data_IF_981284609250
#
_entry.id   IF_981284609250
#
_cell.length_a   1.000
_cell.length_b   1.000
_cell.length_c   1.000
_cell.angle_alpha   90.00
_cell.angle_beta   90.00
_cell.angle_gamma   90.00
#
_symmetry.space_group_name_H-M   'P 1'
#
loop_
_entity.id
_entity.type
_entity.pdbx_description
1 polymer ?
#
# COMPACT_ATOMS: atom_id res chain seq x y z
N UNK A 1 11.53 14.24 20.10
CA UNK A 1 11.72 13.21 20.61
C UNK A 1 12.03 12.29 18.99
N UNK A 2 13.79 11.82 19.70
CA UNK A 2 14.19 11.13 18.50
C UNK A 2 13.87 9.54 19.49
N UNK A 3 13.19 8.85 18.46
CA UNK A 3 13.27 7.46 18.60
C UNK A 3 14.45 6.75 17.54
N UNK A 4 15.08 7.15 16.88
CA UNK A 4 15.92 6.78 16.10
C UNK A 4 16.61 5.67 16.63
N UNK A 5 16.61 4.18 15.80
CA UNK A 5 17.94 2.88 16.78
C UNK A 5 16.87 2.43 18.09
N UNK A 6 15.85 3.10 18.49
CA UNK A 6 15.01 2.42 19.06
C UNK A 6 13.88 0.71 18.75
N UNK A 7 13.67 0.91 17.42
CA UNK A 7 12.73 0.38 16.85
C UNK A 7 13.58 -0.87 15.70
N UNK A 8 13.08 -1.74 14.88
CA UNK A 8 14.06 -2.43 14.09
C UNK A 8 12.72 -3.42 13.58
N UNK A 9 13.01 -3.84 12.06
CA UNK A 9 12.12 -4.71 11.09
C UNK A 9 13.24 -5.63 11.66
N UNK A 10 12.37 -6.77 11.84
CA UNK A 10 12.58 -7.83 12.56
C UNK A 10 12.57 -9.12 11.62
N UNK A 11 11.70 -9.03 10.84
CA UNK A 11 11.24 -9.72 9.80
C UNK A 11 10.66 -9.40 8.72
N UNK A 12 11.05 -9.80 6.70
CA UNK A 12 10.44 -10.01 6.02
C UNK A 12 9.89 -10.81 5.60
N UNK A 13 8.55 -10.78 4.92
CA UNK A 13 8.21 -12.18 4.02
C UNK A 13 7.82 -11.40 2.28
N UNK A 14 7.39 -12.08 1.33
CA UNK A 14 7.16 -12.31 0.39
C UNK A 14 6.87 -13.26 -0.41
N UNK A 15 5.81 -12.81 -0.91
CA UNK A 15 4.94 -13.75 -2.03
C UNK A 15 5.67 -14.00 -3.30
N UNK A 16 5.89 -15.06 -4.39
CA UNK A 16 6.30 -14.75 -5.92
C UNK A 16 5.63 -14.00 -6.57
N UNK A 17 6.59 -13.39 -7.10
CA UNK A 17 5.29 -12.54 -8.20
C UNK A 17 4.74 -12.93 -9.51
N UNK A 18 3.58 -12.89 -9.73
CA UNK A 18 3.36 -13.45 -10.44
C UNK A 18 2.44 -12.81 -11.53
N UNK A 19 1.82 -13.12 -12.90
CA UNK A 19 1.07 -12.67 -13.68
C UNK A 19 -0.12 -12.97 -13.17
N UNK A 20 -0.28 -13.97 -12.50
CA UNK A 20 -1.48 -14.93 -11.92
C UNK A 20 -1.43 -15.94 -11.05
N UNK A 21 -1.72 -15.18 -9.58
CA UNK A 21 -1.24 -15.76 -8.52
C UNK A 21 -2.25 -17.18 -8.17
N UNK A 22 -3.42 -17.15 -8.70
CA UNK A 22 -4.45 -18.21 -8.70
C UNK A 22 -4.71 -17.95 -7.13
N UNK A 23 -4.79 -16.88 -6.20
CA UNK A 23 -4.86 -16.27 -5.17
C UNK A 23 -5.80 -15.49 -4.78
N UNK A 24 -6.78 -15.15 -3.68
CA UNK A 24 -7.04 -14.39 -3.13
C UNK A 24 -5.95 -13.34 -2.79
N UNK A 25 -6.12 -11.90 -2.80
CA UNK A 25 -5.47 -11.39 -1.74
C UNK A 25 -5.40 -11.25 0.08
N UNK A 26 -6.59 -11.99 0.14
CA UNK A 26 -6.51 -12.39 1.97
C UNK A 26 -5.29 -13.50 1.92
N UNK A 27 -5.48 -14.68 1.06
CA UNK A 27 -4.48 -15.48 0.79
C UNK A 27 -3.00 -15.44 0.96
N UNK A 28 -2.92 -14.25 -0.18
CA UNK A 28 -1.31 -13.58 -0.52
C UNK A 28 -0.95 -12.79 0.79
N UNK A 29 -1.86 -11.88 1.90
CA UNK A 29 -1.32 -11.26 2.74
C UNK A 29 -1.29 -12.15 3.80
N UNK A 30 -1.90 -13.23 3.98
CA UNK A 30 -1.86 -14.08 5.30
C UNK A 30 -0.83 -14.95 4.75
N UNK A 31 0.17 -15.20 3.88
CA UNK A 31 1.24 -16.12 3.82
C UNK A 31 2.25 -15.25 3.33
N UNK A 32 2.32 -13.87 2.71
CA UNK A 32 3.77 -13.13 3.72
C UNK A 32 4.12 -13.11 4.35
N UNK A 33 2.78 -12.69 5.35
CA UNK A 33 2.83 -12.32 6.96
C UNK A 33 3.13 -13.15 8.09
N UNK A 34 2.92 -14.72 6.97
CA UNK A 34 3.24 -15.84 8.25
C UNK A 34 5.08 -15.85 7.41
N UNK A 35 5.16 -15.58 5.99
CA UNK A 35 7.04 -15.82 5.96
C UNK A 35 7.26 -14.99 6.83
N UNK A 36 7.31 -14.03 6.99
CA UNK A 36 7.58 -12.78 7.82
C UNK A 36 7.82 -13.12 9.15
N UNK A 37 6.71 -13.83 10.04
CA UNK A 37 7.12 -14.56 11.32
C UNK A 37 7.95 -15.36 11.28
N UNK A 38 7.91 -16.22 10.33
CA UNK A 38 9.04 -17.09 10.40
C UNK A 38 10.33 -16.68 10.28
N UNK A 39 10.60 -15.55 9.39
CA UNK A 39 11.77 -14.97 9.25
C UNK A 39 12.65 -14.11 10.42
N UNK A 40 11.44 -14.06 11.33
CA UNK A 40 11.62 -13.16 12.42
C UNK A 40 11.89 -14.22 14.16
N UNK A 41 11.37 -15.21 14.08
CA UNK A 41 11.19 -16.22 14.72
C UNK A 41 10.43 -16.07 15.31
N UNK A 42 8.89 -15.37 14.81
CA UNK A 42 8.05 -14.98 15.95
C UNK A 42 6.73 -15.67 15.32
N UNK A 43 5.59 -16.39 17.10
CA UNK A 43 4.51 -16.86 16.39
C UNK A 43 3.95 -16.09 16.17
N UNK A 44 2.80 -15.45 15.28
CA UNK A 44 1.70 -14.95 14.88
C UNK A 44 0.85 -14.63 15.69
N UNK A 45 0.72 -15.08 16.85
CA UNK A 45 -0.29 -14.97 18.38
C UNK A 45 0.60 -13.58 19.21
N UNK A 46 1.48 -13.32 18.94
CA UNK A 46 2.32 -12.37 19.57
C UNK A 46 2.68 -10.79 18.85
N UNK A 47 1.98 -10.55 17.29
CA UNK A 47 1.49 -9.57 17.32
C UNK A 47 0.03 -9.21 17.98
N UNK A 48 0.45 -7.64 17.89
CA UNK A 48 -0.57 -6.94 18.71
C UNK A 48 -1.00 -5.66 17.73
N UNK A 49 -0.23 -6.12 16.56
CA UNK A 49 -0.60 -3.97 15.70
C UNK A 49 -0.40 -4.52 14.74
N UNK A 50 -1.20 -3.63 13.63
CA UNK A 50 -1.23 -3.82 12.12
C UNK A 50 -1.41 -2.59 11.67
N UNK A 51 -0.47 -2.17 10.60
CA UNK A 51 -0.32 -0.99 10.18
C UNK A 51 -0.05 -1.17 8.44
N UNK A 52 -1.72 -0.55 7.64
CA UNK A 52 -1.86 -0.33 6.16
C UNK A 52 -2.07 0.54 5.82
N UNK A 53 -1.47 0.86 4.63
CA UNK A 53 -1.78 1.65 3.10
C UNK A 53 -3.04 1.38 2.23
N UNK A 54 -3.66 2.51 2.74
CA UNK A 54 -5.33 2.82 2.18
C UNK A 54 -5.71 1.95 0.74
N UNK A 55 -4.65 1.60 0.12
CA UNK A 55 -5.05 0.49 -1.15
C UNK A 55 -4.92 -0.87 -0.98
N UNK A 56 -4.92 -1.14 0.51
CA UNK A 56 -5.05 -2.70 0.72
C UNK A 56 -6.64 -3.07 0.37
N UNK A 57 -6.99 -4.47 0.44
CA UNK A 57 -8.29 -4.73 -0.01
C UNK A 57 -8.62 -5.17 1.22
N UNK A 58 -7.69 -6.08 1.88
CA UNK A 58 -7.86 -6.66 3.14
C UNK A 58 -7.87 -5.99 4.17
N UNK A 59 -9.20 -5.94 5.73
CA UNK A 59 -9.15 -5.48 6.45
C UNK A 59 -8.31 -5.72 7.54
N UNK A 60 -7.31 -5.00 8.58
CA UNK A 60 -7.04 -5.20 9.47
C UNK A 60 -7.35 -6.46 10.43
N UNK A 61 -8.84 -6.54 11.17
CA UNK A 61 -9.23 -7.60 11.24
C UNK A 61 -9.04 -8.80 10.96
N UNK A 62 -9.71 -8.80 9.31
CA UNK A 62 -9.85 -10.25 8.74
C UNK A 62 -8.70 -10.60 9.10
N UNK A 63 -7.80 -10.09 8.51
CA UNK A 63 -5.98 -10.80 8.53
C UNK A 63 -5.49 -10.80 9.55
N UNK A 64 -6.02 -10.34 10.95
CA UNK A 64 -5.58 -10.55 12.52
C UNK A 64 -6.47 -12.05 12.72
N UNK A 65 -7.41 -12.14 12.33
CA UNK A 65 -8.38 -13.16 12.61
C UNK A 65 -7.69 -14.87 11.69
N UNK A 66 -7.46 -14.31 10.40
CA UNK A 66 -6.97 -15.58 9.68
C UNK A 66 -5.33 -15.80 10.22
N UNK A 67 -4.89 -14.90 10.79
CA UNK A 67 -3.17 -15.38 11.93
C UNK A 67 -3.70 -16.03 12.61
N UNK A 68 -4.69 -15.57 13.84
CA UNK A 68 -4.59 -15.93 14.59
C UNK A 68 -4.22 -15.13 15.65
N UNK A 69 -4.15 -14.10 15.76
CA UNK A 69 -3.97 -12.78 16.28
C UNK A 69 -5.08 -12.71 17.65
N UNK A 70 -5.11 -12.76 18.64
CA UNK A 70 -5.54 -13.12 19.62
C UNK A 70 -6.47 -11.63 20.29
N UNK A 71 -5.25 -10.30 19.93
CA UNK A 71 -5.52 -8.85 20.52
C UNK A 71 -4.79 -7.91 19.53
N UNK A 72 -5.66 -7.12 18.66
CA UNK A 72 -5.14 -5.32 18.45
C UNK A 72 -5.26 -4.49 19.22
N UNK A 73 -4.08 -4.81 19.57
CA UNK A 73 -3.80 -2.90 20.26
C UNK A 73 -3.37 -1.87 19.70
N UNK A 74 -2.94 -1.97 18.70
CA UNK A 74 -2.95 -1.10 17.88
C UNK A 74 -3.45 -1.28 16.34
N UNK A 75 -4.10 -0.39 15.73
CA UNK A 75 -4.39 -0.58 14.17
C UNK A 75 -3.82 1.41 13.27
N UNK A 76 -3.41 1.19 12.45
CA UNK A 76 -3.43 2.05 11.36
C UNK A 76 -4.08 2.28 9.95
N UNK A 77 -4.25 3.17 9.71
CA UNK A 77 -3.97 3.46 7.77
C UNK A 77 -3.50 4.20 7.80
N UNK A 78 -2.78 4.37 6.71
CA UNK A 78 -2.59 5.48 6.13
C UNK A 78 -2.41 6.26 4.43
N UNK A 79 -3.21 6.97 4.06
CA UNK A 79 -3.51 7.57 2.84
C UNK A 79 -2.68 7.98 2.36
N UNK A 80 -2.25 8.47 0.99
CA UNK A 80 -1.41 9.58 -0.08
C UNK A 80 -0.85 8.09 -0.56
N UNK A 81 -1.22 7.52 -1.38
CA UNK A 81 -1.08 6.96 -2.95
C UNK A 81 0.42 6.66 -2.60
N UNK A 82 1.22 6.58 -3.24
CA UNK A 82 2.67 6.32 -3.49
C UNK A 82 3.79 6.48 -2.40
N UNK A 83 3.66 7.60 -1.19
CA UNK A 83 4.25 8.05 -0.27
C UNK A 83 3.98 7.38 0.93
N UNK A 84 2.89 6.66 1.00
CA UNK A 84 2.13 5.51 2.35
C UNK A 84 3.18 4.65 2.34
N UNK A 85 4.14 3.56 1.99
CA UNK A 85 4.43 2.86 2.58
C UNK A 85 5.62 3.09 3.47
N UNK A 86 6.22 4.42 3.61
CA UNK A 86 6.56 4.96 4.24
C UNK A 86 6.38 5.29 5.51
N UNK A 87 5.32 6.19 5.06
CA UNK A 87 4.02 6.57 6.29
C UNK A 87 3.67 5.52 7.52
N UNK A 88 3.37 3.71 6.64
CA UNK A 88 2.71 2.56 7.59
C UNK A 88 4.05 2.33 8.02
N UNK A 89 5.61 2.50 7.71
CA UNK A 89 6.71 1.94 8.51
C UNK A 89 6.71 2.99 9.68
N UNK A 90 6.71 4.14 9.53
CA UNK A 90 6.63 4.87 10.38
C UNK A 90 5.57 4.81 11.67
N UNK A 91 4.17 4.53 11.55
CA UNK A 91 3.22 4.24 12.19
C UNK A 91 3.61 3.70 12.92
N UNK A 92 4.22 2.52 12.48
CA UNK A 92 4.49 0.76 13.44
C UNK A 92 5.61 1.14 14.16
N UNK A 93 6.74 2.06 13.74
CA UNK A 93 7.87 2.27 14.33
C UNK A 93 7.41 3.31 15.92
N UNK A 94 6.17 4.20 15.62
CA UNK A 94 6.19 5.23 16.53
C UNK A 94 5.24 4.14 17.68
N UNK A 95 4.19 3.49 17.00
CA UNK A 95 3.46 2.13 17.64
C UNK A 95 4.41 1.30 19.40
N UNK A 96 5.55 0.72 18.48
CA UNK A 96 6.57 0.01 19.30
C UNK A 96 7.26 1.03 19.94
N UNK A 97 7.67 2.35 19.68
CA UNK A 97 8.71 3.00 20.68
C UNK A 97 7.67 3.58 21.92
N UNK A 98 6.36 3.92 21.60
CA UNK A 98 5.60 4.53 22.79
C UNK A 98 4.72 3.55 23.39
N UNK A 99 5.39 2.07 22.83
CA UNK A 99 4.42 0.89 24.01
C UNK A 99 2.87 0.58 23.95
N UNK A 100 2.68 0.86 22.46
CA UNK A 100 1.12 0.61 22.46
C UNK A 100 1.14 -0.51 21.89
N UNK A 101 2.17 -1.03 21.26
CA UNK A 101 2.27 -2.52 20.83
C UNK A 101 3.51 -3.17 20.54
N UNK A 102 4.21 -4.33 21.52
CA UNK A 102 5.54 -5.03 20.89
C UNK A 102 5.54 -5.75 19.99
N UNK A 103 4.92 -6.05 18.84
CA UNK A 103 5.09 -6.53 17.10
C UNK A 103 3.64 -5.67 16.44
N UNK A 104 4.30 -5.02 15.60
CA UNK A 104 3.58 -4.47 14.45
C UNK A 104 3.66 -5.10 12.62
N UNK A 105 2.37 -5.74 12.39
CA UNK A 105 2.78 -5.81 11.66
C UNK A 105 2.44 -5.29 10.30
N UNK A 106 3.68 -5.15 9.10
CA UNK A 106 2.94 -4.17 7.94
C UNK A 106 3.02 -4.72 6.82
N UNK A 107 1.93 -4.81 6.41
CA UNK A 107 1.92 -6.07 4.77
C UNK A 107 1.24 -4.86 4.07
N UNK A 108 1.53 -5.73 2.67
CA UNK A 108 0.23 -5.42 1.35
C UNK A 108 0.50 -6.57 0.61
N UNK A 109 -1.09 -6.75 0.21
CA UNK A 109 -1.25 -7.98 -0.67
C UNK A 109 -1.94 -7.61 -2.28
N UNK A 110 -1.82 -7.47 -3.48
CA UNK A 110 -2.12 -7.39 -4.34
C UNK A 110 -2.35 -8.97 -5.59
N UNK A 111 -3.61 -9.19 -6.46
CA UNK A 111 -3.31 -9.55 -7.46
C UNK A 111 -3.89 -9.03 -8.50
N UNK A 112 -3.47 -7.63 -8.60
CA UNK A 112 -3.84 -6.41 -9.45
C UNK A 112 -4.33 -7.12 -10.95
N UNK A 113 -3.38 -8.04 -11.21
CA UNK A 113 -3.29 -8.51 -13.40
C UNK A 113 -4.48 -9.20 -13.35
N UNK A 114 -4.54 -10.19 -12.09
CA UNK A 114 -5.16 -11.50 -12.22
C UNK A 114 -7.03 -10.98 -11.93
N UNK A 115 -7.16 -10.07 -11.35
CA UNK A 115 -8.36 -9.63 -10.88
C UNK A 115 -9.04 -8.22 -10.55
N UNK A 116 -7.86 -7.24 -9.93
CA UNK A 116 -8.27 -6.08 -9.83
C UNK A 116 -7.12 -4.91 -9.80
N UNK A 117 -6.86 -4.23 -11.16
CA UNK A 117 -5.94 -3.43 -11.31
C UNK A 117 -5.92 -2.19 -10.69
N UNK A 118 -4.88 -1.28 -9.62
CA UNK A 118 -4.64 -0.39 -9.44
C UNK A 118 -4.35 0.41 -10.32
N UNK A 119 -5.63 1.75 -10.59
CA UNK A 119 -5.22 2.96 -11.73
C UNK A 119 -6.07 2.09 -12.80
N UNK A 120 -6.71 1.31 -12.93
CA UNK A 120 -7.13 0.62 -13.98
C UNK A 120 -8.63 1.35 -14.10
N UNK A 121 -8.86 2.66 -13.67
CA UNK A 121 -10.25 3.43 -14.43
C UNK A 121 -11.25 3.17 -13.02
N UNK A 122 -12.47 3.71 -13.81
CA UNK A 122 -13.47 3.98 -12.61
C UNK A 122 -14.27 2.15 -12.06
N UNK A 123 -13.73 1.42 -12.92
CA UNK A 123 -14.50 0.09 -11.96
C UNK A 123 -13.74 -0.17 -10.53
N UNK A 124 -14.27 -0.32 -10.11
CA UNK A 124 -14.47 -0.85 -8.13
C UNK A 124 -14.36 0.47 -7.72
N UNK A 125 -14.88 1.58 -7.81
CA UNK A 125 -14.97 2.53 -6.72
C UNK A 125 -16.44 2.13 -6.30
N UNK A 126 -15.76 2.46 -4.45
CA UNK A 126 -17.21 2.55 -3.81
C UNK A 126 -18.31 3.61 -4.28
N UNK A 127 -19.39 3.67 -4.16
CA UNK A 127 -19.88 4.62 -4.20
C UNK A 127 -20.53 5.38 -3.47
N UNK A 128 -19.89 5.82 -2.30
CA UNK A 128 -19.56 6.20 -1.06
C UNK A 128 -19.10 7.63 -1.83
N UNK A 129 -20.30 8.94 -1.68
CA UNK A 129 -19.35 10.55 -2.12
C UNK A 129 -18.69 10.83 -0.91
N UNK A 130 -17.32 10.23 -1.10
CA UNK A 130 -16.25 10.68 -0.39
C UNK A 130 -15.16 11.95 -0.83
N UNK A 131 -15.09 13.06 -0.07
CA UNK A 131 -14.07 14.42 -0.38
C UNK A 131 -13.19 13.59 -1.55
N UNK A 132 -12.45 12.46 -1.86
CA UNK A 132 -11.60 12.04 -3.08
C UNK A 132 -12.83 12.06 -4.45
N UNK A 133 -14.02 11.31 -4.16
CA UNK A 133 -14.98 11.38 -5.25
C UNK A 133 -15.07 13.05 -5.73
N UNK A 134 -15.41 13.88 -5.24
CA UNK A 134 -15.71 15.65 -5.52
C UNK A 134 -14.93 15.64 -5.77
N UNK A 135 -13.56 15.28 -5.67
CA UNK A 135 -12.40 16.13 -6.20
C UNK A 135 -12.06 15.19 -8.24
N UNK A 136 -12.70 13.99 -7.81
CA UNK A 136 -12.68 13.23 -8.93
C UNK A 136 -13.68 13.49 -10.41
N UNK A 137 -15.07 14.19 -9.49
CA UNK A 137 -15.93 14.89 -10.62
C UNK A 137 -15.71 15.73 -11.20
N UNK A 138 -14.60 16.33 -10.97
CA UNK A 138 -14.11 17.66 -11.88
C UNK A 138 -12.81 17.28 -13.14
N UNK A 139 -12.56 15.69 -13.55
CA UNK A 139 -12.27 15.48 -13.79
C UNK A 139 -12.27 14.13 -14.84
N UNK A 140 -13.37 13.23 -14.55
CA UNK A 140 -13.78 12.18 -14.99
C UNK A 140 -14.68 12.56 -16.04
N UNK A 141 -15.31 13.49 -15.85
CA UNK A 141 -16.24 13.96 -17.49
C UNK A 141 -15.35 14.61 -18.55
N UNK A 142 -13.54 14.79 -18.34
CA UNK A 142 -12.75 15.14 -19.23
C UNK A 142 -12.09 13.78 -19.42
N UNK A 143 -12.31 12.97 -18.60
CA UNK A 143 -11.65 11.39 -19.29
C UNK A 143 -10.42 11.07 -18.40
N UNK A 144 -9.92 12.36 -17.66
CA UNK A 144 -8.90 12.04 -16.89
C UNK A 144 -9.29 11.05 -15.78
N UNK A 145 -8.72 9.97 -15.83
CA UNK A 145 -9.63 8.80 -14.92
C UNK A 145 -8.12 7.72 -14.74
N UNK A 146 -6.78 7.71 -14.83
CA UNK A 146 -6.24 7.17 -14.48
C UNK A 146 -4.65 8.12 -14.08
N UNK A 147 -3.95 8.03 -13.65
CA UNK A 147 -2.31 8.61 -13.11
C UNK A 147 -1.72 8.63 -13.96
N UNK A 148 -1.91 7.81 -15.28
CA UNK A 148 -1.34 8.15 -16.32
C UNK A 148 -1.23 8.94 -17.28
N UNK A 149 -2.89 10.01 -17.04
CA UNK A 149 -3.46 10.65 -17.65
C UNK A 149 -3.62 12.17 -16.90
N UNK A 150 -2.86 12.21 -15.72
CA UNK A 150 -2.79 13.28 -14.85
C UNK A 150 -1.42 13.18 -15.21
N UNK A 151 -0.16 12.50 -15.30
CA UNK A 151 1.23 12.46 -15.41
C UNK A 151 1.13 13.16 -16.86
N UNK A 152 0.41 12.69 -17.48
CA UNK A 152 0.61 13.30 -19.29
C UNK A 152 0.09 14.66 -19.56
N UNK A 153 -0.72 15.55 -18.50
CA UNK A 153 -0.89 16.58 -18.55
C UNK A 153 -0.06 17.28 -18.11
N UNK A 154 1.11 16.83 -16.95
CA UNK A 154 2.14 17.91 -16.30
C UNK A 154 2.92 18.02 -17.78
N UNK A 155 3.50 16.48 -18.33
CA UNK A 155 4.79 16.22 -18.93
C UNK A 155 4.10 17.26 -20.06
N UNK A 156 2.96 17.53 -20.50
CA UNK A 156 2.40 18.49 -21.94
C UNK A 156 3.20 19.35 -21.03
N UNK A 157 2.43 20.32 -20.11
CA UNK A 157 2.61 21.45 -20.00
C UNK A 157 4.14 22.09 -19.61
N UNK A 158 4.91 20.84 -19.01
CA UNK A 158 6.75 21.04 -19.03
C UNK A 158 7.12 21.03 -20.73
N UNK A 159 6.59 19.95 -21.20
CA UNK A 159 7.01 20.25 -22.89
C UNK A 159 6.79 21.60 -23.62
N UNK A 160 5.96 22.51 -23.14
CA UNK A 160 4.87 23.63 -23.62
C UNK A 160 5.98 24.97 -22.86
N UNK A 161 6.72 24.59 -21.32
CA UNK A 161 7.28 25.56 -21.04
C UNK A 161 8.52 25.90 -21.23
N UNK A 162 9.47 24.50 -21.36
CA UNK A 162 10.93 24.20 -21.19
C UNK A 162 11.37 23.79 -22.46
N UNK A 163 10.41 23.69 -23.74
CA UNK A 163 10.82 23.06 -25.15
C UNK A 163 10.74 21.39 -24.79
N UNK A 164 11.03 20.77 -24.07
CA UNK A 164 11.17 19.51 -23.99
C UNK A 164 10.40 18.22 -24.71
N UNK A 165 11.16 17.18 -25.78
CA UNK A 165 10.42 16.47 -26.66
C UNK A 165 9.98 15.17 -25.52
N UNK A 166 9.72 14.27 -26.51
CA UNK A 166 9.30 12.73 -25.93
C UNK A 166 10.15 12.10 -26.01
N UNK A 167 11.36 12.41 -26.85
CA UNK A 167 12.59 11.40 -26.47
C UNK A 167 13.77 12.18 -25.37
N UNK A 168 13.20 13.27 -24.54
CA UNK A 168 14.17 13.63 -23.42
C UNK A 168 13.33 12.90 -22.01
N UNK A 169 12.15 12.16 -22.86
CA UNK A 169 11.65 11.44 -21.49
C UNK A 169 11.74 9.75 -22.13
N UNK A 170 12.09 9.42 -23.15
CA UNK A 170 12.47 8.21 -23.80
C UNK A 170 13.96 7.92 -23.32
N UNK A 171 14.63 8.94 -22.81
CA UNK A 171 15.92 8.81 -22.42
C UNK A 171 16.02 8.39 -21.11
N UNK A 172 15.23 8.28 -20.39
CA UNK A 172 14.92 8.47 -18.63
C UNK A 172 14.76 6.77 -19.00
N UNK A 173 13.47 6.58 -19.90
CA UNK A 173 13.27 5.08 -19.73
C UNK A 173 13.91 3.94 -20.67
N UNK A 174 15.41 4.15 -21.01
CA UNK A 174 16.16 3.07 -21.52
C UNK A 174 17.30 3.03 -20.64
N UNK A 175 17.73 4.47 -19.73
CA UNK A 175 18.63 3.69 -18.84
C UNK A 175 18.42 2.90 -17.64
#
# INVERSE_FOLDING_TARGET
MKFARETAIVGIGATEFSKNSGRTPMQLATECSLLACQDAGLDPSQINGISVFSAEKNTEIEVARNLGIPELTFFSMIHHGGGAPGGVIQQAAMAVHSGVADYVLVYRAFNERSWHRFGGGVQGRHQSPEAFDVSFSWSSPFGLLTPASWVAMYARRYMHQYGATSEDFGTIAVI
#
